data_IF_249210546693
#
_entry.id   IF_249210546693
#
_cell.length_a   1.000
_cell.length_b   1.000
_cell.length_c   1.000
_cell.angle_alpha   90.00
_cell.angle_beta   90.00
_cell.angle_gamma   90.00
#
_symmetry.space_group_name_H-M   'P 1'
#
loop_
_entity.id
_entity.type
_entity.pdbx_description
1 polymer ?
#
# COMPACT_ATOMS: atom_id res chain seq x y z
N UNK A 1 -5.41 28.09 18.36
CA UNK A 1 -4.42 26.93 18.43
C UNK A 1 -3.76 26.56 17.02
N UNK A 2 -2.77 26.33 17.33
CA UNK A 2 -1.31 25.83 16.44
C UNK A 2 -2.12 24.53 15.62
N UNK A 3 -2.41 24.44 14.54
CA UNK A 3 -3.01 23.18 13.62
C UNK A 3 -1.57 22.64 13.18
N UNK A 4 -1.38 21.34 14.23
CA UNK A 4 -0.14 20.91 13.62
C UNK A 4 0.08 20.25 12.47
N UNK A 5 0.79 20.71 11.79
CA UNK A 5 2.02 20.19 10.49
C UNK A 5 1.87 19.22 10.22
N UNK A 6 1.56 18.03 9.48
CA UNK A 6 1.78 17.15 8.87
C UNK A 6 3.63 16.72 8.55
N UNK A 7 3.88 15.77 9.30
CA UNK A 7 5.34 15.46 9.25
C UNK A 7 5.63 14.98 7.03
N UNK A 8 4.82 14.74 6.84
CA UNK A 8 5.11 13.75 5.53
C UNK A 8 3.94 14.80 4.63
N UNK A 9 4.63 15.43 3.21
CA UNK A 9 3.46 16.17 2.25
C UNK A 9 3.26 15.61 1.64
N UNK A 10 3.63 14.28 0.65
CA UNK A 10 3.14 13.03 0.17
C UNK A 10 3.67 11.60 0.39
N UNK A 11 3.01 10.79 0.62
CA UNK A 11 2.70 9.28 1.04
C UNK A 11 2.40 8.59 -0.06
N UNK A 12 3.23 7.38 0.13
CA UNK A 12 2.50 5.96 -0.53
C UNK A 12 1.84 5.17 0.37
N UNK A 13 0.09 4.80 0.32
CA UNK A 13 -0.47 4.06 1.12
C UNK A 13 -0.27 2.18 0.30
N UNK A 14 0.20 1.62 0.67
CA UNK A 14 0.08 0.11 0.39
C UNK A 14 -0.68 -0.78 0.96
N UNK A 15 -2.05 -1.05 0.33
CA UNK A 15 -2.50 -2.16 1.28
C UNK A 15 -2.69 -3.72 -0.01
N UNK A 16 -3.06 -4.46 1.11
CA UNK A 16 -2.88 -5.52 0.38
C UNK A 16 -4.50 -6.01 0.34
N UNK A 17 -4.79 -6.80 -0.99
CA UNK A 17 -5.97 -7.40 -1.19
C UNK A 17 -6.94 -7.64 -0.16
N UNK A 18 -6.25 -8.68 0.83
CA UNK A 18 -6.78 -9.04 1.97
C UNK A 18 -7.31 -8.11 3.24
N UNK A 19 -6.82 -7.40 2.82
CA UNK A 19 -7.28 -6.07 3.73
C UNK A 19 -8.52 -5.23 3.63
N UNK A 20 -9.32 -6.06 2.00
CA UNK A 20 -10.53 -5.19 2.03
C UNK A 20 -11.25 -6.48 1.97
N UNK A 21 -11.19 -8.06 2.73
CA UNK A 21 -12.37 -8.61 3.19
C UNK A 21 -12.58 -8.24 4.12
N UNK A 22 -12.37 -8.09 5.17
CA UNK A 22 -12.71 -7.82 6.44
C UNK A 22 -12.61 -9.01 7.38
N UNK A 23 -13.81 -9.75 7.82
CA UNK A 23 -14.02 -11.18 8.16
C UNK A 23 -14.19 -12.05 7.08
N UNK A 24 -14.55 -11.43 5.92
CA UNK A 24 -15.31 -12.01 5.00
C UNK A 24 -14.03 -13.41 4.43
N UNK A 25 -13.98 -13.86 3.71
CA UNK A 25 -13.32 -15.28 3.08
C UNK A 25 -12.71 -15.16 2.03
N UNK A 26 -13.52 -14.26 1.42
CA UNK A 26 -12.56 -13.36 -0.28
C UNK A 26 -13.62 -12.54 -0.53
N UNK A 27 -13.13 -11.68 -1.48
CA UNK A 27 -13.87 -10.55 -2.18
C UNK A 27 -13.71 -9.28 -1.14
N UNK A 28 -14.71 -8.15 -1.45
CA UNK A 28 -14.59 -7.07 -1.01
C UNK A 28 -15.81 -6.61 0.12
N UNK A 29 -15.21 -6.29 1.38
CA UNK A 29 -16.11 -6.02 2.25
C UNK A 29 -16.62 -4.65 2.37
N UNK A 30 -17.89 -4.36 2.08
CA UNK A 30 -17.82 -2.46 1.93
C UNK A 30 -18.23 -1.95 2.97
N UNK A 31 -18.03 -2.72 4.54
CA UNK A 31 -18.07 -1.56 6.01
C UNK A 31 -16.22 -1.61 6.16
N UNK A 32 -15.48 -2.32 5.75
CA UNK A 32 -13.94 -2.82 5.55
C UNK A 32 -13.46 -1.60 4.70
N UNK A 33 -13.82 -1.55 3.34
CA UNK A 33 -13.43 -0.14 2.76
C UNK A 33 -14.13 1.49 2.90
N UNK A 34 -14.96 1.44 3.51
CA UNK A 34 -15.40 2.50 4.04
C UNK A 34 -14.80 2.88 5.35
N UNK A 35 -14.61 2.25 6.15
CA UNK A 35 -13.53 2.38 7.06
C UNK A 35 -11.93 2.84 6.91
N UNK A 36 -11.67 2.11 5.56
CA UNK A 36 -10.18 2.59 5.19
C UNK A 36 -10.11 4.02 4.12
N UNK A 37 -11.01 4.14 3.64
CA UNK A 37 -11.58 5.24 3.12
C UNK A 37 -11.27 7.10 3.94
N UNK A 38 -12.10 6.22 5.22
CA UNK A 38 -12.16 7.35 6.71
C UNK A 38 -10.71 7.77 6.61
N UNK A 39 -9.98 6.64 7.09
CA UNK A 39 -8.69 7.14 7.00
C UNK A 39 -7.59 7.71 6.60
N UNK A 40 -7.56 7.33 4.93
CA UNK A 40 -7.13 8.26 4.13
C UNK A 40 -8.17 9.91 4.28
N UNK A 41 -9.20 9.73 3.87
CA UNK A 41 -9.98 10.75 3.87
C UNK A 41 -9.28 12.12 4.98
N UNK A 42 -9.16 11.44 6.14
CA UNK A 42 -8.72 12.28 7.06
C UNK A 42 -7.42 13.08 6.68
N UNK A 43 -6.58 12.52 5.99
CA UNK A 43 -5.00 12.71 6.26
C UNK A 43 -5.30 13.27 4.95
N UNK A 44 -5.58 12.87 4.03
CA UNK A 44 -5.97 14.04 2.58
C UNK A 44 -6.28 15.47 3.01
N UNK A 45 -7.78 15.33 3.86
CA UNK A 45 -7.89 16.70 4.54
C UNK A 45 -7.03 17.79 5.01
N UNK A 46 -6.25 16.79 5.54
CA UNK A 46 -4.60 17.60 6.68
C UNK A 46 -4.13 18.03 5.22
N UNK A 47 -4.21 18.02 4.00
CA UNK A 47 -3.64 18.53 2.95
C UNK A 47 -1.96 17.80 2.46
N UNK A 48 -2.21 16.67 3.11
CA UNK A 48 -1.16 15.38 2.57
C UNK A 48 -1.55 14.55 1.72
N UNK A 49 -0.72 14.66 0.02
CA UNK A 49 -0.97 14.11 -0.57
C UNK A 49 -0.51 12.21 -0.34
N UNK A 50 -1.63 11.66 -0.99
CA UNK A 50 -2.29 10.13 -1.23
C UNK A 50 -2.09 9.48 -2.42
N UNK A 51 -0.90 8.45 -2.18
CA UNK A 51 -1.03 7.65 -3.75
C UNK A 51 -1.25 6.35 -2.69
N UNK A 52 -2.19 5.46 -3.44
CA UNK A 52 -2.53 4.13 -3.00
C UNK A 52 -1.90 3.28 -4.00
N UNK A 53 -1.12 2.44 -3.58
CA UNK A 53 -1.05 0.84 -4.09
C UNK A 53 -2.23 -0.25 -3.45
N UNK A 54 -2.93 -0.86 -4.67
CA UNK A 54 -3.52 -1.99 -3.90
C UNK A 54 -3.11 -3.27 -4.47
N UNK A 55 -3.55 -4.65 -3.75
CA UNK A 55 -3.09 -5.94 -3.73
C UNK A 55 -4.24 -6.49 -4.22
N UNK A 56 -4.44 -7.55 -4.94
CA UNK A 56 -5.18 -8.63 -5.81
C UNK A 56 -5.84 -9.89 -5.03
N UNK A 57 -5.13 -10.21 -3.64
CA UNK A 57 -4.93 -11.59 -3.30
C UNK A 57 -6.64 -11.70 -2.55
N UNK A 58 -7.40 -11.12 -1.80
CA UNK A 58 -8.55 -11.20 -2.01
C UNK A 58 -9.73 -12.01 -3.22
N UNK A 59 -9.00 -11.51 -4.50
CA UNK A 59 -9.82 -11.94 -5.46
C UNK A 59 -9.06 -13.60 -6.25
N UNK A 60 -7.78 -12.53 -6.25
CA UNK A 60 -6.97 -13.81 -6.80
C UNK A 60 -5.68 -14.09 -6.44
N UNK A 61 -5.26 -15.45 -5.89
CA UNK A 61 -3.47 -15.51 -5.81
C UNK A 61 -3.00 -16.12 -7.21
N UNK A 62 -1.89 -15.14 -7.92
CA UNK A 62 -1.05 -16.18 -8.56
C UNK A 62 -0.40 -17.02 -7.94
N UNK A 63 0.29 -16.92 -7.19
CA UNK A 63 1.06 -17.96 -6.67
C UNK A 63 0.10 -18.92 -6.56
N UNK A 64 -1.04 -19.26 -5.41
CA UNK A 64 -1.99 -20.27 -5.47
C UNK A 64 -2.05 -20.77 -7.07
N UNK A 65 -2.84 -19.61 -7.79
CA UNK A 65 -2.66 -20.38 -9.14
C UNK A 65 -2.07 -21.15 -9.68
N UNK A 66 -0.81 -20.73 -10.03
CA UNK A 66 0.38 -21.45 -10.34
C UNK A 66 0.74 -22.78 -9.79
N UNK A 67 0.23 -22.91 -8.62
CA UNK A 67 0.81 -24.36 -7.38
C UNK A 67 -0.74 -25.16 -8.64
N UNK A 68 -1.75 -24.64 -8.69
CA UNK A 68 -2.96 -25.54 -9.47
C UNK A 68 -2.80 -26.02 -11.08
N UNK A 69 -1.63 -25.64 -11.69
CA UNK A 69 -0.78 -26.27 -12.80
C UNK A 69 -1.14 -25.13 -13.61
N UNK A 70 -1.19 -23.97 -13.63
CA UNK A 70 -1.53 -22.69 -14.64
C UNK A 70 0.06 -21.76 -14.77
N UNK A 71 0.17 -21.46 -15.59
CA UNK A 71 1.04 -20.78 -16.07
C UNK A 71 1.31 -19.52 -15.13
N UNK A 72 2.69 -18.98 -14.95
CA UNK A 72 2.58 -17.97 -13.32
C UNK A 72 2.97 -16.92 -14.05
N UNK A 73 3.17 -16.73 -15.11
CA UNK A 73 2.59 -14.83 -15.80
C UNK A 73 1.45 -14.83 -16.22
N UNK A 74 0.85 -15.98 -16.45
CA UNK A 74 -0.61 -15.84 -16.61
C UNK A 74 -1.40 -15.61 -15.61
N UNK A 75 -0.92 -16.46 -14.69
CA UNK A 75 -2.21 -16.25 -12.77
C UNK A 75 -1.33 -15.01 -12.80
N UNK A 76 0.12 -14.22 -12.67
CA UNK A 76 0.17 -12.80 -12.68
C UNK A 76 -0.66 -11.95 -13.22
N UNK A 77 -0.97 -12.20 -14.30
CA UNK A 77 -1.73 -10.60 -15.24
C UNK A 77 -3.12 -11.18 -14.25
N UNK A 78 -3.65 -12.63 -14.11
CA UNK A 78 -4.88 -12.44 -13.54
C UNK A 78 -4.75 -11.32 -12.25
N UNK A 79 -4.05 -11.94 -11.31
CA UNK A 79 -3.51 -10.98 -10.36
C UNK A 79 -3.73 -9.63 -10.20
N UNK A 80 -3.46 -8.71 -11.62
CA UNK A 80 -3.45 -7.98 -11.97
C UNK A 80 -4.48 -7.24 -12.10
N UNK A 81 -4.69 -7.47 -12.92
CA UNK A 81 -7.05 -7.60 -13.06
C UNK A 81 -7.77 -7.27 -11.66
N UNK A 82 -7.25 -8.25 -10.75
CA UNK A 82 -7.77 -8.20 -9.61
C UNK A 82 -7.25 -7.04 -8.47
N UNK A 83 -6.52 -6.62 -8.50
CA UNK A 83 -6.42 -5.11 -8.08
C UNK A 83 -6.81 -4.37 -9.05
N UNK A 84 -7.13 -4.28 -10.28
CA UNK A 84 -7.72 -3.34 -10.75
C UNK A 84 -9.30 -3.35 -10.20
N UNK A 85 -9.91 -4.26 -10.17
CA UNK A 85 -11.12 -4.59 -9.41
C UNK A 85 -10.90 -3.91 -7.68
N UNK A 86 -10.20 -3.65 -7.28
CA UNK A 86 -10.15 -3.55 -5.86
C UNK A 86 -9.76 -1.92 -6.28
N UNK A 87 -9.40 -1.37 -7.24
CA UNK A 87 -8.68 0.03 -7.24
C UNK A 87 -9.81 0.74 -7.28
N UNK A 88 -10.99 -0.11 -8.62
CA UNK A 88 -12.33 0.95 -8.96
C UNK A 88 -13.36 0.80 -7.36
N UNK A 89 -13.25 -0.17 -6.70
CA UNK A 89 -14.16 -0.08 -5.94
C UNK A 89 -13.75 0.55 -4.28
N UNK A 90 -12.60 0.79 -4.58
CA UNK A 90 -11.52 2.21 -3.66
C UNK A 90 -12.07 3.12 -4.27
N UNK A 91 -11.48 3.55 -5.23
CA UNK A 91 -12.09 4.61 -5.92
C UNK A 91 -13.78 5.55 -5.77
N UNK A 92 -14.43 4.30 -5.86
CA UNK A 92 -16.21 4.49 -5.39
C UNK A 92 -16.32 4.83 -4.40
N UNK A 93 -15.54 4.20 -3.15
CA UNK A 93 -15.52 4.48 -1.75
C UNK A 93 -15.07 6.11 -1.63
N UNK A 94 -14.12 6.18 -2.21
CA UNK A 94 -13.68 7.36 -1.93
C UNK A 94 -14.75 8.65 -2.88
N UNK A 95 -14.95 8.48 -3.78
CA UNK A 95 -15.77 9.66 -4.27
C UNK A 95 -16.89 9.38 -3.53
N UNK A 96 -17.61 8.74 -2.78
CA UNK A 96 -18.81 8.75 -1.47
C UNK A 96 -18.57 9.37 -0.24
N UNK A 97 -17.24 9.56 -0.38
CA UNK A 97 -16.96 10.06 1.10
C UNK A 97 -16.02 11.49 0.30
N UNK A 98 -16.69 11.95 -1.17
CA UNK A 98 -16.57 13.23 -1.38
C UNK A 98 -14.73 13.49 -1.35
N UNK A 99 -14.07 12.23 -1.39
CA UNK A 99 -12.51 12.80 -1.81
C UNK A 99 -12.39 12.15 -3.41
N UNK A 100 -11.54 13.08 -4.16
CA UNK A 100 -11.62 12.98 -5.73
C UNK A 100 -10.35 12.11 -6.24
N UNK A 101 -10.65 10.56 -6.49
CA UNK A 101 -10.02 9.68 -6.81
C UNK A 101 -9.61 9.11 -8.25
N UNK A 102 -8.49 9.09 -8.35
CA UNK A 102 -8.08 8.65 -10.29
C UNK A 102 -7.61 7.12 -9.80
N UNK A 103 -7.73 5.91 -10.83
CA UNK A 103 -7.31 4.81 -10.93
C UNK A 103 -6.56 4.88 -12.38
N UNK A 104 -5.09 4.83 -11.78
CA UNK A 104 -4.19 4.72 -12.87
C UNK A 104 -3.63 3.29 -13.33
N UNK A 105 -3.90 2.54 -14.36
CA UNK A 105 -3.14 1.27 -14.50
C UNK A 105 -2.09 1.02 -15.48
N UNK A 106 -1.24 0.14 -15.03
CA UNK A 106 0.33 -0.05 -14.97
C UNK A 106 -0.35 -0.90 -16.54
N UNK A 107 -1.08 -1.67 -16.83
CA UNK A 107 -1.51 -2.08 -18.04
C UNK A 107 -2.63 -1.52 -18.95
N UNK A 108 -2.65 -1.31 -20.06
CA UNK A 108 -3.65 -0.55 -20.85
C UNK A 108 -4.74 -1.32 -20.88
N UNK A 109 -6.06 -0.57 -20.22
CA UNK A 109 -7.28 -1.09 -19.97
C UNK A 109 -8.14 -0.04 -20.08
N UNK A 110 -8.20 0.90 -21.21
CA UNK A 110 -8.42 2.20 -21.30
C UNK A 110 -9.91 3.20 -21.21
N UNK A 111 -10.68 2.03 -21.59
CA UNK A 111 -12.08 2.10 -21.40
C UNK A 111 -12.78 1.60 -19.86
N UNK A 112 -11.66 0.93 -18.78
CA UNK A 112 -12.21 1.00 -17.31
C UNK A 112 -11.35 1.87 -16.63
N UNK A 113 -10.02 2.46 -16.93
CA UNK A 113 -8.96 3.20 -16.21
C UNK A 113 -8.34 3.97 -17.29
N UNK A 114 -7.82 4.67 -16.36
CA UNK A 114 -6.38 5.53 -16.97
C UNK A 114 -5.15 4.37 -17.43
N UNK A 115 -4.37 4.87 -18.38
CA UNK A 115 -3.18 4.28 -18.16
C UNK A 115 -1.98 5.28 -17.54
N UNK A 116 -1.66 4.24 -16.46
CA UNK A 116 0.32 5.08 -15.59
C UNK A 116 0.58 6.23 -16.55
N UNK A 117 0.95 7.48 -16.54
CA UNK A 117 1.51 8.47 -16.90
C UNK A 117 2.40 8.96 -16.14
N UNK A 118 3.39 9.45 -15.35
CA UNK A 118 4.00 9.53 -14.26
C UNK A 118 3.59 11.33 -14.16
N UNK A 119 3.99 11.94 -15.21
CA UNK A 119 3.34 13.47 -15.07
C UNK A 119 1.95 13.72 -14.59
N UNK A 120 1.03 13.09 -15.06
CA UNK A 120 -0.56 12.82 -14.58
C UNK A 120 -0.53 12.83 -13.71
N UNK A 121 -0.17 11.15 -12.61
CA UNK A 121 0.12 11.19 -11.46
C UNK A 121 0.28 12.10 -10.65
N UNK A 122 1.60 12.99 -10.83
CA UNK A 122 2.22 14.10 -10.01
C UNK A 122 0.91 14.85 -9.93
N UNK A 123 0.80 15.35 -11.13
CA UNK A 123 -0.43 16.65 -11.58
C UNK A 123 -1.88 16.55 -10.26
N UNK A 124 -2.39 15.00 -10.55
CA UNK A 124 -3.50 14.64 -9.92
C UNK A 124 -3.27 14.78 -8.16
N UNK A 125 -2.13 14.71 -7.98
CA UNK A 125 -1.73 14.10 -6.50
C UNK A 125 -1.00 16.13 -5.75
N UNK A 126 -0.80 16.87 -7.03
CA UNK A 126 -1.09 18.12 -6.56
C UNK A 126 -2.15 19.13 -6.19
N UNK A 127 -3.06 18.73 -7.29
CA UNK A 127 -4.12 19.18 -7.05
C UNK A 127 -5.34 18.26 -6.18
N UNK A 128 -4.66 17.71 -5.19
CA UNK A 128 -5.26 17.13 -3.81
C UNK A 128 -6.02 15.69 -4.08
N UNK A 129 -5.76 15.04 -5.32
CA UNK A 129 -6.94 13.70 -5.53
C UNK A 129 -5.88 13.05 -5.08
N UNK A 130 -6.69 11.51 -4.45
CA UNK A 130 -6.26 10.55 -4.62
C UNK A 130 -5.83 9.75 -5.70
N UNK A 131 -4.28 9.30 -6.21
CA UNK A 131 -4.16 8.51 -7.22
C UNK A 131 -3.93 6.78 -6.61
N UNK A 132 -4.99 6.05 -7.28
CA UNK A 132 -5.17 4.78 -6.57
C UNK A 132 -4.07 3.76 -8.24
N UNK A 133 -3.06 3.20 -7.62
CA UNK A 133 -2.58 3.19 -8.72
C UNK A 133 -2.96 1.09 -8.68
N UNK A 134 -3.26 0.46 -9.89
CA UNK A 134 -3.71 -0.79 -10.24
C UNK A 134 -2.81 -1.43 -10.91
N UNK A 135 -2.77 -2.77 -11.17
CA UNK A 135 -1.80 -3.56 -11.44
C UNK A 135 -0.54 -3.66 -11.76
N UNK A 136 -0.25 -3.59 -10.47
CA UNK A 136 0.84 -3.83 -10.16
C UNK A 136 2.38 -2.94 -10.65
N UNK A 137 3.32 -3.82 -10.86
CA UNK A 137 4.46 -3.03 -11.97
C UNK A 137 3.69 -3.41 -13.53
N UNK A 138 2.80 -4.01 -13.86
CA UNK A 138 2.47 -4.19 -14.90
C UNK A 138 3.73 -5.27 -16.02
N UNK A 139 4.23 -6.07 -14.72
CA UNK A 139 4.90 -7.44 -15.50
C UNK A 139 4.67 -8.28 -14.53
N UNK A 140 4.22 -9.64 -14.89
CA UNK A 140 4.62 -11.20 -14.19
C UNK A 140 5.92 -10.78 -13.33
N UNK A 141 5.73 -12.24 -12.11
CA UNK A 141 6.87 -12.13 -11.15
C UNK A 141 7.43 -10.89 -10.18
N UNK A 142 6.51 -9.98 -10.42
CA UNK A 142 6.90 -8.81 -9.32
C UNK A 142 5.31 -8.61 -8.23
N UNK A 143 5.59 -8.59 -6.58
CA UNK A 143 4.38 -8.28 -6.02
C UNK A 143 4.23 -7.18 -6.20
N UNK A 144 3.36 -6.70 -5.34
CA UNK A 144 2.42 -5.14 -5.02
C UNK A 144 3.46 -4.35 -4.20
N UNK A 145 4.20 -4.80 -3.35
CA UNK A 145 5.10 -4.79 -2.37
C UNK A 145 6.25 -3.97 -3.20
N UNK A 146 6.56 -4.32 -4.67
CA UNK A 146 7.44 -3.85 -5.79
C UNK A 146 7.02 -2.64 -6.39
N UNK A 147 5.93 -2.71 -6.59
CA UNK A 147 4.81 -1.93 -7.47
C UNK A 147 5.00 -0.70 -6.17
N UNK A 148 4.61 -0.92 -5.22
CA UNK A 148 4.61 0.36 -3.94
C UNK A 148 5.79 0.83 -3.70
N UNK A 149 7.05 0.21 -4.01
CA UNK A 149 8.43 0.66 -3.87
C UNK A 149 8.83 1.40 -5.18
N UNK A 150 8.17 1.12 -6.08
CA UNK A 150 8.53 1.10 -7.90
C UNK A 150 8.06 3.23 -8.07
N UNK A 151 6.41 3.28 -7.51
CA UNK A 151 5.54 4.10 -7.80
C UNK A 151 6.17 5.22 -6.72
N UNK A 152 6.37 4.77 -5.25
CA UNK A 152 6.59 5.53 -4.53
C UNK A 152 8.01 6.18 -4.61
N UNK A 153 9.05 5.61 -5.42
CA UNK A 153 10.29 6.95 -5.96
C UNK A 153 9.45 7.27 -7.27
N UNK A 154 8.73 6.74 -7.70
CA UNK A 154 8.55 7.64 -9.46
C UNK A 154 8.26 8.72 -8.68
N UNK A 155 6.65 8.62 -8.23
CA UNK A 155 6.14 10.13 -7.63
C UNK A 155 6.81 10.64 -6.39
N UNK A 156 8.16 10.95 -6.08
CA UNK A 156 9.29 11.14 -4.96
C UNK A 156 8.03 10.90 -3.83
N UNK A 157 7.58 9.91 -3.24
CA UNK A 157 6.40 10.28 -2.23
C UNK A 157 8.08 10.09 -0.98
N UNK A 158 7.64 10.70 0.23
CA UNK A 158 8.91 10.83 1.62
C UNK A 158 8.77 10.01 2.36
N UNK A 159 7.78 8.65 2.41
CA UNK A 159 7.36 7.57 2.88
C UNK A 159 6.65 6.55 2.84
N UNK A 160 6.93 5.68 1.67
CA UNK A 160 6.13 4.67 1.93
C UNK A 160 5.19 3.97 2.87
N UNK A 161 4.07 3.47 3.31
CA UNK A 161 3.46 2.98 4.34
C UNK A 161 2.60 1.30 4.05
N UNK A 162 3.16 0.65 4.63
CA UNK A 162 2.96 -0.13 4.67
C UNK A 162 2.20 -1.05 5.82
N UNK A 163 0.39 -0.87 5.47
CA UNK A 163 -0.43 -1.37 5.68
C UNK A 163 -0.25 -2.54 6.56
N UNK A 164 -0.73 -3.32 7.17
CA UNK A 164 -0.98 -4.81 7.71
C UNK A 164 -1.83 -5.03 9.00
N UNK A 165 -1.88 -6.31 9.30
CA UNK A 165 -2.80 -6.84 10.18
C UNK A 165 -1.90 -6.43 12.01
N UNK A 166 -1.01 -6.74 11.27
CA UNK A 166 0.05 -5.93 12.81
C UNK A 166 0.56 -5.21 12.95
N UNK A 167 1.11 -4.68 14.80
CA UNK A 167 0.94 -3.40 14.23
C UNK A 167 2.99 -2.73 13.92
N UNK A 168 3.69 -3.48 13.47
CA UNK A 168 4.97 -3.39 13.10
C UNK A 168 5.69 -4.67 12.75
N UNK A 169 6.74 -4.53 12.71
CA UNK A 169 7.74 -5.72 12.90
C UNK A 169 8.19 -5.93 14.17
N UNK A 170 8.18 -7.11 14.35
CA UNK A 170 8.77 -7.95 15.17
C UNK A 170 10.46 -8.81 15.63
N UNK A 171 10.74 -8.65 16.55
CA UNK A 171 12.08 -9.82 16.35
C UNK A 171 11.89 -11.02 15.73
N UNK A 172 10.59 -11.83 16.19
CA UNK A 172 10.04 -12.99 15.80
C UNK A 172 8.45 -12.70 16.00
N UNK A 173 7.78 -14.02 15.04
CA UNK A 173 6.12 -13.77 14.59
C UNK A 173 5.57 -14.11 16.24
N UNK A 174 4.70 -12.62 16.29
CA UNK A 174 4.23 -12.39 17.73
C UNK A 174 2.62 -13.41 18.15
N UNK A 175 2.36 -13.73 17.12
CA UNK A 175 1.15 -15.25 17.61
C UNK A 175 1.98 -16.42 18.11
N UNK A 176 3.30 -16.62 17.57
CA UNK A 176 3.65 -18.17 17.98
C UNK A 176 5.06 -18.13 19.12
N UNK A 177 5.26 -16.65 19.33
CA UNK A 177 6.64 -16.15 20.35
C UNK A 177 5.86 -15.02 21.39
N UNK A 178 5.40 -14.96 22.50
CA UNK A 178 4.39 -14.09 23.59
C UNK A 178 5.97 -12.99 23.77
N UNK A 179 7.32 -13.70 23.62
CA UNK A 179 8.20 -12.43 23.89
C UNK A 179 8.55 -11.82 23.05
N UNK A 180 8.14 -12.31 21.66
CA UNK A 180 8.80 -11.05 20.58
C UNK A 180 8.55 -10.10 20.67
N UNK A 181 9.26 -9.02 20.49
CA UNK A 181 9.66 -7.18 20.83
C UNK A 181 9.10 -6.95 19.23
N UNK A 182 8.55 -5.58 19.27
CA UNK A 182 8.32 -4.64 18.67
C UNK A 182 9.56 -3.58 18.28
N UNK A 183 10.27 -3.52 16.65
CA UNK A 183 10.99 -2.80 16.55
C UNK A 183 10.52 -1.32 16.55
N UNK A 184 10.90 -0.47 17.08
CA UNK A 184 10.22 1.09 16.57
C UNK A 184 11.32 1.83 15.44
N UNK A 185 12.19 1.17 15.18
CA UNK A 185 12.88 1.91 14.00
C UNK A 185 14.14 0.90 13.53
N UNK A 186 14.23 0.29 12.45
CA UNK A 186 15.21 -0.53 12.07
C UNK A 186 15.59 0.33 10.78
N UNK A 187 16.66 -0.62 10.74
CA UNK A 187 17.83 0.37 9.28
C UNK A 187 17.24 -1.31 8.21
N UNK A 188 17.23 -0.99 6.81
CA UNK A 188 17.27 -1.60 5.89
C UNK A 188 18.28 -2.98 5.65
N UNK A 189 19.46 -2.67 6.47
CA UNK A 189 20.33 -3.55 6.51
C UNK A 189 20.62 -4.26 7.81
N UNK A 190 20.31 -4.12 8.76
CA UNK A 190 19.44 -4.87 9.86
C UNK A 190 18.49 -5.77 9.62
N UNK A 191 17.54 -5.41 8.94
CA UNK A 191 16.20 -6.18 8.16
C UNK A 191 16.86 -7.42 7.20
N UNK A 192 17.58 -6.66 6.57
CA UNK A 192 18.12 -8.29 5.58
C UNK A 192 18.80 -8.77 6.08
N UNK A 193 19.93 -8.75 7.24
CA UNK A 193 20.99 -9.31 8.22
C UNK A 193 19.99 -10.04 8.84
N UNK A 194 18.94 -10.18 9.44
CA UNK A 194 18.07 -10.74 10.04
C UNK A 194 16.74 -11.33 9.26
N UNK A 195 17.04 -11.32 7.91
CA UNK A 195 15.93 -11.93 7.03
C UNK A 195 14.18 -11.88 7.89
N UNK A 196 14.03 -10.82 8.05
CA UNK A 196 12.69 -10.16 8.80
C UNK A 196 11.74 -10.38 7.26
N UNK A 197 10.86 -10.82 7.52
CA UNK A 197 9.85 -10.49 5.79
C UNK A 197 9.15 -9.53 6.02
N UNK A 198 9.27 -8.13 5.98
CA UNK A 198 8.63 -6.89 5.97
C UNK A 198 7.80 -7.12 4.35
N UNK A 199 8.98 -7.28 3.34
CA UNK A 199 8.46 -6.84 1.77
C UNK A 199 9.61 -7.86 1.03
N UNK A 200 8.80 -8.07 -0.19
CA UNK A 200 10.10 -9.14 -0.96
C UNK A 200 11.62 -8.47 -1.32
N UNK A 201 12.46 -9.27 -1.93
CA UNK A 201 13.84 -8.73 -1.51
C UNK A 201 13.75 -8.02 -2.83
N UNK A 202 13.06 -7.52 -4.01
CA UNK A 202 12.93 -6.15 -4.90
C UNK A 202 12.21 -5.35 -4.11
N UNK A 203 11.37 -5.46 -3.67
CA UNK A 203 10.68 -4.19 -2.87
C UNK A 203 11.81 -3.70 -1.95
N UNK A 204 12.15 -4.12 -1.12
CA UNK A 204 13.24 -3.52 -0.27
C UNK A 204 14.69 -3.17 -0.72
N UNK A 205 15.15 -3.82 -1.72
CA UNK A 205 16.82 -3.29 -2.38
C UNK A 205 16.29 -2.01 -3.37
N UNK A 206 14.93 -2.12 -3.56
CA UNK A 206 14.75 -0.51 -4.56
C UNK A 206 14.46 0.49 -3.27
N UNK A 207 13.49 0.58 -2.21
CA UNK A 207 13.63 1.11 -1.18
C UNK A 207 14.73 1.62 -0.66
N UNK A 208 15.48 0.50 -0.33
CA UNK A 208 16.89 1.21 0.20
C UNK A 208 17.56 1.72 -0.62
N UNK A 209 17.90 1.58 -2.01
CA UNK A 209 18.83 2.29 -3.05
C UNK A 209 18.24 3.61 -3.33
N UNK A 210 17.23 3.94 -3.25
CA UNK A 210 16.48 5.13 -3.64
C UNK A 210 16.39 5.99 -2.16
N UNK A 211 16.94 5.34 -0.95
CA UNK A 211 16.53 6.08 0.37
C UNK A 211 14.96 6.12 0.29
N UNK A 212 13.96 5.45 0.80
CA UNK A 212 12.98 6.04 0.29
C UNK A 212 11.98 5.07 1.79
N UNK A 213 12.01 5.51 2.90
CA UNK A 213 12.12 5.10 4.04
C UNK A 213 10.24 4.28 4.04
N UNK A 214 10.29 3.12 4.50
CA UNK A 214 9.28 2.20 4.69
C UNK A 214 8.92 2.40 6.33
N UNK A 215 7.64 2.65 6.37
CA UNK A 215 6.42 2.70 7.90
C UNK A 215 6.02 1.18 7.72
N UNK A 216 5.88 0.31 8.54
CA UNK A 216 5.11 -1.04 8.96
C UNK A 216 4.02 -0.75 9.94
N UNK A 217 3.15 -0.38 9.60
CA UNK A 217 1.62 -0.51 11.04
C UNK A 217 0.17 -0.98 10.45
N UNK A 218 -0.47 -1.06 11.82
CA UNK A 218 -1.61 -1.95 11.24
C UNK A 218 -2.63 -0.66 11.07
N UNK A 219 -3.84 -0.99 10.14
CA UNK A 219 -4.39 -0.50 9.17
C UNK A 219 -5.63 -0.82 9.89
N UNK A 220 -5.89 -1.66 11.01
CA UNK A 220 -6.77 -1.72 12.18
C UNK A 220 -7.20 -1.04 13.02
N UNK A 221 -6.21 -0.66 13.13
CA UNK A 221 -5.91 0.16 14.84
C UNK A 221 -6.85 1.38 14.18
N UNK A 222 -7.68 2.15 14.46
CA UNK A 222 -8.46 2.80 14.01
C UNK A 222 -7.09 4.82 14.18
N UNK A 223 -7.36 5.54 13.22
CA UNK A 223 -6.42 6.62 13.37
C UNK A 223 -4.78 6.51 13.10
N UNK A 224 -4.34 5.25 13.37
CA UNK A 224 -3.03 4.64 12.88
C UNK A 224 -2.38 5.55 11.70
N UNK A 225 -3.22 5.68 10.36
CA UNK A 225 -2.48 6.59 9.29
C UNK A 225 -2.26 7.93 10.12
N UNK A 226 -3.21 8.54 10.51
CA UNK A 226 -3.27 9.68 11.00
C UNK A 226 -1.67 10.15 12.08
N UNK A 227 -1.77 9.32 13.18
CA UNK A 227 -0.41 9.10 13.78
C UNK A 227 0.64 9.06 12.79
N UNK A 228 0.71 7.95 12.18
CA UNK A 228 2.12 8.29 11.37
C UNK A 228 2.09 9.23 10.42
N UNK A 229 1.46 10.18 9.52
CA UNK A 229 1.03 11.54 9.36
C UNK A 229 1.93 12.31 9.84
N UNK A 230 1.15 12.19 11.14
CA UNK A 230 1.68 13.40 12.71
C UNK A 230 3.35 13.03 12.65
N UNK A 231 4.32 12.09 12.36
CA UNK A 231 5.30 11.73 12.87
C UNK A 231 5.24 11.52 14.33
N UNK A 232 4.28 10.84 14.80
CA UNK A 232 4.52 10.21 16.14
C UNK A 232 4.91 8.31 15.56
N UNK A 233 5.01 8.04 17.16
CA UNK A 233 6.23 6.62 17.10
C UNK A 233 4.73 5.55 16.91
N UNK A 234 4.43 5.47 15.95
CA UNK A 234 3.04 4.53 15.06
C UNK A 234 3.99 3.06 14.37
N UNK A 235 3.60 2.04 14.73
CA UNK A 235 4.38 0.72 13.94
C UNK A 235 5.96 1.17 14.04
N UNK A 236 6.84 0.77 13.01
CA UNK A 236 7.91 0.33 12.95
C UNK A 236 8.55 0.79 11.16
N UNK A 237 9.12 1.96 12.08
CA UNK A 237 10.16 2.60 10.92
C UNK A 237 11.33 1.95 9.99
N UNK A 238 11.21 1.94 9.03
CA UNK A 238 12.43 0.86 7.87
C UNK A 238 12.77 1.84 7.06
N UNK A 239 14.52 2.41 7.51
CA UNK A 239 15.48 2.94 6.79
C UNK A 239 16.62 2.85 6.31
N UNK A 240 17.02 3.88 5.66
CA UNK A 240 19.10 4.13 4.70
C UNK A 240 19.61 4.20 6.00
#
# INVERSE_FOLDING_TARGET
MTIATPAYKRILLKLSGEALMGDDAFGINRATIVRMVQEVAEVTRMGVEVAVVIGGGNIFRGVAGGAEGMDRATADYMGMLATVMNALALADAMDKQGLTARVMSAISIEQVVEPYVRPKALQYLEEGKVVVFAAGTGNPFFTTDTAAALRGAEIGAELVLKATKVDGVYTADPQKDPTATRYTKLSFDEAMSRNLGIMDATAFALCRDQKLPVRVFSIIKHGALKRVVMGEDEGTLVYA
#
